data_IF_502673937494
#
_entry.id   IF_502673937494
#
_cell.length_a   1.000
_cell.length_b   1.000
_cell.length_c   1.000
_cell.angle_alpha   90.00
_cell.angle_beta   90.00
_cell.angle_gamma   90.00
#
_symmetry.space_group_name_H-M   'P 1'
#
loop_
_entity.id
_entity.type
_entity.pdbx_description
1 polymer ?
#
# COMPACT_ATOMS: atom_id res chain seq x y z
N UNK A 1 10.47 3.61 5.96
CA UNK A 1 10.76 3.89 4.12
C UNK A 1 9.23 3.88 3.91
N UNK A 2 7.95 3.47 4.18
CA UNK A 2 6.86 3.69 3.28
C UNK A 2 6.14 4.78 3.67
N UNK A 3 5.99 5.29 5.04
CA UNK A 3 5.50 6.53 5.49
C UNK A 3 6.31 7.86 4.58
N UNK A 4 7.96 7.59 3.80
CA UNK A 4 8.26 8.59 3.11
C UNK A 4 7.60 8.21 2.05
N UNK A 5 7.17 7.34 1.02
CA UNK A 5 6.69 7.46 0.32
C UNK A 5 5.26 7.95 0.23
N UNK A 6 4.31 7.84 0.99
CA UNK A 6 2.77 8.02 1.54
C UNK A 6 3.41 9.97 1.45
N UNK A 7 4.29 10.40 2.25
CA UNK A 7 4.47 11.55 2.26
C UNK A 7 5.22 12.48 1.25
N UNK A 8 5.06 11.47 0.13
CA UNK A 8 5.65 12.26 -1.08
C UNK A 8 7.37 12.57 -1.44
N UNK A 9 7.89 12.11 -0.14
CA UNK A 9 9.43 12.45 0.10
C UNK A 9 10.27 11.24 -0.08
N UNK A 10 9.46 10.35 -1.14
CA UNK A 10 10.53 9.39 -1.98
C UNK A 10 9.75 8.86 -2.63
N UNK A 11 10.42 8.70 -4.39
CA UNK A 11 9.50 8.29 -5.37
C UNK A 11 9.11 6.86 -5.39
N UNK A 12 8.32 6.80 -5.61
CA UNK A 12 7.59 5.06 -6.21
C UNK A 12 6.46 4.98 -7.21
N UNK A 13 6.03 4.13 -8.02
CA UNK A 13 5.01 4.67 -8.76
C UNK A 13 4.09 3.67 -8.91
N UNK A 14 3.16 4.83 -8.09
CA UNK A 14 2.05 4.63 -7.36
C UNK A 14 1.14 4.02 -8.45
N UNK A 15 0.19 3.47 -8.14
CA UNK A 15 -1.13 2.79 -9.44
C UNK A 15 -2.08 3.32 -8.18
N UNK A 16 -2.49 3.30 -6.86
CA UNK A 16 -3.67 3.53 -6.58
C UNK A 16 -3.50 4.50 -4.98
N UNK A 17 -4.20 5.54 -4.97
CA UNK A 17 -4.29 6.01 -3.68
C UNK A 17 -5.65 6.74 -3.24
N UNK A 18 -6.03 6.40 -1.66
CA UNK A 18 -6.99 7.24 -1.46
C UNK A 18 -6.76 7.64 0.33
N UNK A 19 -7.71 8.01 0.90
CA UNK A 19 -7.71 8.31 2.62
C UNK A 19 -6.53 7.65 3.39
N UNK A 20 -6.99 5.86 3.30
CA UNK A 20 -6.53 5.00 3.99
C UNK A 20 -5.11 4.10 3.43
N UNK A 21 -5.58 4.05 2.66
CA UNK A 21 -4.50 3.12 1.49
C UNK A 21 -3.83 3.80 0.71
N UNK A 22 -2.50 3.00 0.31
CA UNK A 22 -2.04 3.77 -1.19
C UNK A 22 -1.27 2.61 -1.92
N UNK A 23 -1.26 2.17 -3.21
CA UNK A 23 -0.86 0.97 -3.22
C UNK A 23 0.41 0.99 -4.76
N UNK A 24 1.51 1.07 -5.00
CA UNK A 24 2.55 1.04 -6.06
C UNK A 24 3.47 0.05 -5.96
N UNK A 25 4.06 0.02 -6.87
CA UNK A 25 4.94 -0.97 -7.69
C UNK A 25 6.27 -0.94 -6.49
N UNK A 26 6.31 -2.70 -6.63
CA UNK A 26 7.91 -2.79 -5.72
C UNK A 26 8.55 -2.24 -6.13
N UNK A 27 9.71 -2.03 -6.09
CA UNK A 27 11.15 -1.87 -6.68
C UNK A 27 12.37 -2.59 -6.88
N UNK A 28 11.80 -3.70 -6.36
CA UNK A 28 11.93 -5.43 -6.03
C UNK A 28 11.71 -6.27 -6.63
N UNK A 29 10.52 -6.20 -7.02
CA UNK A 29 9.60 -6.87 -7.67
C UNK A 29 10.25 -8.46 -7.63
N UNK A 30 9.80 -9.89 -7.77
CA UNK A 30 10.27 -11.00 -7.40
C UNK A 30 9.91 -11.47 -8.98
N UNK A 31 8.53 -10.80 -9.61
CA UNK A 31 7.96 -11.11 -10.76
C UNK A 31 7.02 -9.91 -11.20
N UNK A 32 6.70 -9.82 -12.30
CA UNK A 32 6.33 -8.97 -13.14
C UNK A 32 4.63 -8.41 -12.08
N UNK A 33 4.41 -7.39 -11.99
CA UNK A 33 3.49 -6.75 -11.74
C UNK A 33 2.72 -6.90 -10.16
N UNK A 34 4.25 -7.16 -9.43
CA UNK A 34 4.37 -7.16 -8.17
C UNK A 34 4.44 -5.77 -7.65
N UNK A 35 3.42 -5.68 -6.49
CA UNK A 35 2.70 -4.43 -5.83
C UNK A 35 2.65 -4.06 -4.22
N UNK A 36 2.53 -3.91 -3.85
CA UNK A 36 2.28 -3.62 -2.61
C UNK A 36 0.95 -2.41 -1.90
N UNK A 37 0.52 -3.05 -1.96
CA UNK A 37 -0.79 -2.16 -0.63
C UNK A 37 -0.16 -1.89 0.56
N UNK A 38 -0.61 -0.66 1.08
CA UNK A 38 -0.33 -0.41 2.69
C UNK A 38 -1.16 0.73 2.96
N UNK A 39 -1.18 0.56 3.95
CA UNK A 39 -1.73 1.76 5.19
C UNK A 39 -1.03 2.98 5.13
N UNK A 40 -1.76 3.86 4.91
CA UNK A 40 -1.27 5.54 5.14
C UNK A 40 -1.14 5.63 6.24
N UNK A 41 -1.79 5.03 7.52
CA UNK A 41 -1.04 5.35 8.72
C UNK A 41 0.21 4.16 8.92
N UNK A 42 0.94 4.78 10.01
CA UNK A 42 2.26 3.87 10.72
C UNK A 42 1.25 2.73 11.07
N UNK A 43 1.67 1.52 10.81
CA UNK A 43 1.63 0.57 11.44
C UNK A 43 3.07 -0.56 11.79
N UNK A 44 3.34 -1.12 12.95
CA UNK A 44 4.63 -1.98 12.72
C UNK A 44 4.51 -3.57 11.93
N UNK A 45 2.94 -3.96 12.14
CA UNK A 45 2.36 -4.94 11.51
C UNK A 45 0.85 -4.55 11.44
N UNK A 46 0.44 -5.79 10.66
CA UNK A 46 -1.44 -6.15 10.74
C UNK A 46 -1.90 -6.03 12.02
N UNK A 47 -1.75 -6.41 13.05
CA UNK A 47 -2.09 -6.69 13.97
C UNK A 47 -2.25 -5.00 15.08
N UNK A 48 -1.52 -4.26 14.49
CA UNK A 48 -1.76 -2.87 14.88
C UNK A 48 -2.65 -1.64 13.74
N UNK A 49 -3.03 -2.72 12.98
CA UNK A 49 -4.13 -1.76 12.16
C UNK A 49 -5.75 -1.49 12.88
N UNK A 50 -6.35 -0.54 12.54
CA UNK A 50 -7.98 -0.72 12.38
C UNK A 50 -8.20 -1.54 11.11
N UNK A 51 -9.25 -2.33 12.03
CA UNK A 51 -10.13 -3.27 11.48
C UNK A 51 -11.05 -2.62 9.73
N UNK A 52 -10.96 -1.20 10.01
CA UNK A 52 -11.47 -0.62 8.46
C UNK A 52 -10.14 -0.96 7.60
N UNK A 53 -9.42 -0.27 8.39
CA UNK A 53 -7.78 0.28 7.02
C UNK A 53 -7.85 -1.49 6.79
N UNK A 54 -7.84 -2.09 8.02
CA UNK A 54 -6.73 -3.89 7.67
C UNK A 54 -8.27 -4.18 6.40
N UNK A 55 -9.12 -4.03 6.31
CA UNK A 55 -10.10 -4.53 5.72
C UNK A 55 -10.15 -3.67 3.65
N UNK A 56 -9.73 -2.34 3.95
CA UNK A 56 -9.73 -1.54 2.67
C UNK A 56 -8.32 -1.93 2.24
N UNK A 57 -7.62 -2.30 2.68
CA UNK A 57 -6.37 -2.89 1.98
C UNK A 57 -6.71 -4.48 0.88
N UNK A 58 -7.38 -5.28 1.70
CA UNK A 58 -7.90 -6.04 0.72
C UNK A 58 -8.93 -5.94 -0.27
N UNK A 59 -9.85 -4.99 -0.28
CA UNK A 59 -10.81 -4.06 -1.15
C UNK A 59 -9.78 -3.82 -2.01
N UNK A 60 -8.96 -2.92 -2.10
CA UNK A 60 -8.18 -2.48 -2.81
C UNK A 60 -7.08 -3.30 -3.42
N UNK A 61 -6.46 -4.65 -2.87
CA UNK A 61 -6.00 -5.52 -3.42
C UNK A 61 -6.65 -6.20 -4.47
N UNK A 62 -7.69 -6.57 -4.08
CA UNK A 62 -8.90 -7.33 -5.36
C UNK A 62 -9.34 -6.64 -6.08
N UNK A 63 -8.87 -5.31 -6.31
CA UNK A 63 -9.80 -4.34 -7.35
C UNK A 63 -8.56 -4.05 -8.03
N UNK A 64 -7.24 -4.34 -7.58
CA UNK A 64 -6.08 -4.41 -8.75
C UNK A 64 -5.23 -5.79 -9.20
N UNK A 65 -5.85 -6.61 -8.91
CA UNK A 65 -5.30 -7.85 -8.82
C UNK A 65 -5.90 -8.19 -10.33
N UNK A 66 -6.04 -7.60 -11.60
CA UNK A 66 -6.37 -7.67 -13.15
C UNK A 66 -5.29 -7.58 -13.43
#
# INVERSE_FOLDING_TARGET
MFCRIIAGQAEASKVYQDDLVTAFMDRQPLIPGHLLVVSNEHAANLAGLDETIAGRMFVVGRQLAQ
#
